data_IF_273497474639
#
_entry.id   IF_273497474639
#
_cell.length_a   1.000
_cell.length_b   1.000
_cell.length_c   1.000
_cell.angle_alpha   90.00
_cell.angle_beta   90.00
_cell.angle_gamma   90.00
#
_symmetry.space_group_name_H-M   'P 1'
#
loop_
_entity.id
_entity.type
_entity.pdbx_description
1 polymer ?
#
# COMPACT_ATOMS: atom_id res chain seq x y z
N UNK A 1 -18.41 40.27 -46.89
CA UNK A 1 -19.13 40.07 -45.63
C UNK A 1 -18.27 41.82 -45.06
N UNK A 2 -19.27 42.40 -44.86
CA UNK A 2 -19.49 43.72 -44.82
C UNK A 2 -18.39 43.94 -43.14
N UNK A 3 -17.25 45.26 -43.23
CA UNK A 3 -16.77 45.52 -42.11
C UNK A 3 -17.65 45.85 -40.84
N UNK A 4 -18.75 46.40 -41.61
CA UNK A 4 -19.96 46.52 -40.10
C UNK A 4 -20.73 45.23 -39.13
N UNK A 5 -20.48 44.20 -39.95
CA UNK A 5 -20.81 42.74 -39.19
C UNK A 5 -19.54 42.35 -38.66
N UNK A 6 -18.70 42.68 -39.27
CA UNK A 6 -17.37 42.24 -38.43
C UNK A 6 -17.47 43.04 -37.02
N UNK A 7 -17.64 43.97 -37.27
CA UNK A 7 -17.49 44.88 -36.21
C UNK A 7 -18.18 44.26 -35.05
N UNK A 8 -19.73 43.88 -35.41
CA UNK A 8 -21.07 44.03 -34.39
C UNK A 8 -20.64 42.40 -34.10
N UNK A 9 -20.21 40.98 -34.56
CA UNK A 9 -19.47 39.93 -34.18
C UNK A 9 -18.45 40.48 -33.42
N UNK A 10 -17.50 41.21 -33.90
CA UNK A 10 -17.00 40.88 -32.29
C UNK A 10 -16.99 41.68 -31.62
N UNK A 11 -17.78 42.52 -31.37
CA UNK A 11 -18.23 43.84 -30.39
C UNK A 11 -18.89 42.52 -29.58
N UNK A 12 -20.21 41.80 -30.11
CA UNK A 12 -21.01 40.53 -29.92
C UNK A 12 -20.15 39.88 -29.06
N UNK A 13 -19.02 39.17 -29.30
CA UNK A 13 -18.00 38.06 -28.34
C UNK A 13 -17.15 38.51 -27.36
N UNK A 14 -17.17 40.23 -27.65
CA UNK A 14 -15.85 40.87 -26.19
C UNK A 14 -17.35 40.69 -25.47
N UNK A 15 -18.57 41.23 -25.65
CA UNK A 15 -19.62 41.53 -24.70
C UNK A 15 -19.79 40.40 -24.10
N UNK A 16 -19.98 38.90 -24.83
CA UNK A 16 -19.97 37.55 -23.93
C UNK A 16 -18.83 37.45 -23.57
N UNK A 17 -17.61 37.92 -24.14
CA UNK A 17 -16.21 37.55 -22.79
C UNK A 17 -16.81 38.47 -21.43
N UNK A 18 -17.31 39.84 -21.38
CA UNK A 18 -17.17 40.68 -20.12
C UNK A 18 -18.73 40.21 -19.44
N UNK A 19 -19.42 38.86 -20.03
CA UNK A 19 -20.30 38.51 -19.36
C UNK A 19 -20.11 37.25 -18.98
N UNK A 20 -19.33 36.62 -19.34
CA UNK A 20 -18.58 35.68 -18.95
C UNK A 20 -17.57 35.33 -17.65
N UNK A 21 -17.70 36.45 -16.69
CA UNK A 21 -16.81 37.28 -15.28
C UNK A 21 -17.69 37.47 -14.16
N UNK A 22 -18.97 37.72 -14.62
CA UNK A 22 -20.35 37.47 -13.98
C UNK A 22 -20.24 36.50 -12.71
N UNK A 23 -19.76 37.14 -11.22
CA UNK A 23 -19.77 35.88 -10.47
C UNK A 23 -21.17 35.59 -10.45
N UNK A 24 -21.58 34.25 -9.80
CA UNK A 24 -22.71 33.14 -9.70
C UNK A 24 -22.96 32.91 -8.38
N UNK A 25 -21.91 33.11 -7.94
CA UNK A 25 -22.00 32.64 -6.50
C UNK A 25 -20.53 32.49 -5.91
N UNK A 26 -20.85 33.36 -4.44
CA UNK A 26 -19.65 33.15 -3.29
C UNK A 26 -20.28 32.22 -2.36
N UNK A 27 -18.78 31.12 -2.63
CA UNK A 27 -18.72 30.02 -1.46
C UNK A 27 -17.53 29.89 -0.80
N UNK A 28 -17.68 29.94 0.58
CA UNK A 28 -16.10 29.72 1.70
C UNK A 28 -15.26 30.99 0.89
N UNK A 29 -15.68 31.65 0.72
CA UNK A 29 -14.70 33.14 0.60
C UNK A 29 -14.06 32.92 -1.37
N UNK A 30 -14.99 32.59 -2.06
CA UNK A 30 -14.44 32.15 -3.61
C UNK A 30 -15.71 32.61 -4.11
N UNK A 31 -15.51 33.60 -5.58
CA UNK A 31 -16.02 33.91 -6.28
C UNK A 31 -16.09 33.18 -7.49
N UNK A 32 -17.23 32.73 -7.63
CA UNK A 32 -17.40 31.71 -8.66
C UNK A 32 -18.02 32.11 -9.78
N UNK A 33 -17.08 32.28 -11.13
CA UNK A 33 -17.52 32.95 -12.43
C UNK A 33 -18.24 31.85 -13.40
N UNK A 34 -18.72 32.65 -14.44
CA UNK A 34 -19.36 31.11 -15.56
C UNK A 34 -18.07 30.80 -16.43
N UNK A 35 -17.18 31.26 -15.94
CA UNK A 35 -15.48 31.35 -16.97
C UNK A 35 -15.40 30.18 -16.30
N UNK A 36 -15.39 30.12 -15.29
CA UNK A 36 -14.71 28.84 -14.37
C UNK A 36 -15.30 27.93 -14.10
N UNK A 37 -16.69 27.95 -14.18
CA UNK A 37 -17.93 26.82 -13.85
C UNK A 37 -17.41 25.84 -15.55
N UNK A 38 -17.40 26.38 -16.76
CA UNK A 38 -17.27 25.92 -17.95
C UNK A 38 -15.98 25.19 -18.26
N UNK A 39 -14.78 25.86 -17.36
CA UNK A 39 -13.54 25.51 -17.50
C UNK A 39 -13.51 24.20 -16.58
N UNK A 40 -13.90 24.31 -15.48
CA UNK A 40 -13.99 22.87 -14.12
C UNK A 40 -15.26 22.15 -14.97
N UNK A 41 -15.62 22.26 -15.56
CA UNK A 41 -16.43 21.02 -16.45
C UNK A 41 -15.51 20.19 -16.60
N UNK A 42 -14.93 21.43 -18.17
CA UNK A 42 -14.05 20.59 -18.96
C UNK A 42 -12.66 19.83 -18.69
N UNK A 43 -12.16 20.51 -17.64
CA UNK A 43 -10.90 19.86 -16.34
C UNK A 43 -11.62 18.67 -15.99
N UNK A 44 -13.43 18.48 -15.62
CA UNK A 44 -13.13 17.34 -14.90
C UNK A 44 -13.57 15.98 -16.31
N UNK A 45 -14.00 16.34 -17.67
CA UNK A 45 -14.19 15.80 -18.72
C UNK A 45 -12.99 15.13 -19.09
N UNK A 46 -12.11 16.01 -19.29
CA UNK A 46 -10.67 15.56 -19.52
C UNK A 46 -10.17 14.35 -18.63
N UNK A 47 -9.99 15.02 -17.44
CA UNK A 47 -9.90 13.59 -16.25
C UNK A 47 -10.99 12.63 -16.43
N UNK A 48 -11.85 12.53 -16.53
CA UNK A 48 -13.22 11.30 -16.67
C UNK A 48 -12.45 10.77 -17.93
N UNK A 49 -11.73 11.18 -19.14
CA UNK A 49 -11.39 10.22 -20.28
C UNK A 49 -9.95 10.11 -20.35
N UNK A 50 -9.45 10.65 -19.21
CA UNK A 50 -7.55 9.64 -19.14
C UNK A 50 -7.96 8.61 -18.03
N UNK A 51 -9.20 8.99 -16.85
CA UNK A 51 -9.41 8.13 -16.13
C UNK A 51 -10.17 6.87 -16.68
N UNK A 52 -10.62 6.79 -17.76
CA UNK A 52 -11.36 5.62 -18.30
C UNK A 52 -9.85 4.94 -19.21
N UNK A 53 -9.11 5.34 -19.95
CA UNK A 53 -8.27 5.09 -20.67
C UNK A 53 -6.91 4.34 -19.38
N UNK A 54 -7.02 4.88 -18.38
CA UNK A 54 -6.01 3.87 -17.05
C UNK A 54 -6.50 2.99 -16.43
N UNK A 55 -8.21 3.09 -16.69
CA UNK A 55 -8.61 2.15 -15.66
C UNK A 55 -8.82 0.74 -16.73
N UNK A 56 -8.82 1.34 -18.05
CA UNK A 56 -8.65 0.26 -18.95
C UNK A 56 -7.29 -0.93 -19.17
N UNK A 57 -6.31 -0.29 -18.85
CA UNK A 57 -4.75 -0.63 -18.90
C UNK A 57 -4.70 -1.36 -17.63
N UNK A 58 -5.41 -0.75 -16.36
CA UNK A 58 -5.75 -2.01 -14.87
C UNK A 58 -6.29 -2.81 -15.11
N UNK A 59 -7.46 -2.67 -15.69
CA UNK A 59 -8.04 -4.23 -16.47
C UNK A 59 -7.61 -5.33 -17.07
N UNK A 60 -6.84 -4.73 -18.43
CA UNK A 60 -6.49 -5.59 -19.18
C UNK A 60 -5.00 -6.48 -18.76
N UNK A 61 -4.68 -5.52 -17.84
CA UNK A 61 -3.54 -5.86 -16.61
C UNK A 61 -3.95 -7.09 -15.71
N UNK A 62 -4.72 -6.79 -15.04
CA UNK A 62 -6.00 -7.78 -13.69
C UNK A 62 -6.23 -8.83 -14.91
N UNK A 63 -6.31 -8.97 -16.08
CA UNK A 63 -7.09 -9.96 -16.52
C UNK A 63 -6.01 -10.67 -16.95
N UNK A 64 -5.11 -10.54 -17.60
CA UNK A 64 -3.64 -11.02 -17.77
C UNK A 64 -3.33 -11.89 -16.59
N UNK A 65 -3.29 -10.98 -15.07
CA UNK A 65 -2.70 -11.98 -14.11
C UNK A 65 -3.88 -12.84 -13.56
N UNK A 66 -5.34 -12.97 -13.88
CA UNK A 66 -6.29 -13.91 -13.57
C UNK A 66 -6.02 -14.78 -14.75
N UNK A 67 -5.63 -14.91 -15.68
CA UNK A 67 -5.29 -15.87 -16.24
C UNK A 67 -4.14 -16.65 -16.35
N UNK A 68 -2.92 -16.18 -15.84
CA UNK A 68 -1.84 -16.91 -15.39
C UNK A 68 -1.96 -17.54 -14.05
N UNK A 69 -3.10 -17.01 -13.53
CA UNK A 69 -3.29 -17.93 -11.42
C UNK A 69 -4.13 -18.97 -12.28
N UNK A 70 -5.13 -18.62 -13.52
CA UNK A 70 -6.06 -19.80 -13.04
C UNK A 70 -5.59 -21.02 -14.08
N UNK A 71 -4.31 -20.82 -15.08
CA UNK A 71 -4.05 -21.27 -15.79
C UNK A 71 -1.94 -21.85 -14.85
N UNK A 72 -2.30 -21.96 -13.49
CA UNK A 72 -0.86 -22.41 -12.77
C UNK A 72 -0.88 -23.63 -12.76
N UNK A 73 -0.35 -24.36 -12.44
CA UNK A 73 0.17 -26.20 -11.71
C UNK A 73 -0.87 -25.99 -10.27
N UNK A 74 -1.91 -26.99 -9.80
CA UNK A 74 -1.62 -26.63 -8.53
C UNK A 74 -1.26 -27.88 -8.07
N UNK A 75 -0.40 -28.07 -6.76
CA UNK A 75 0.25 -29.13 -6.74
C UNK A 75 -0.04 -29.09 -4.93
N UNK A 76 -0.17 -30.14 -4.42
CA UNK A 76 -0.22 -30.68 -3.10
C UNK A 76 0.04 -32.48 -2.81
N UNK A 77 0.86 -32.58 -3.45
CA UNK A 77 2.23 -33.82 -3.07
C UNK A 77 3.27 -33.56 -3.59
N UNK A 78 4.83 -34.35 -2.57
CA UNK A 78 6.17 -33.94 -3.04
C UNK A 78 6.45 -34.25 -4.50
N UNK A 79 5.91 -35.41 -4.88
CA UNK A 79 6.21 -36.03 -6.37
C UNK A 79 6.18 -35.03 -6.98
N UNK A 80 4.79 -34.64 -7.44
CA UNK A 80 4.16 -33.35 -8.18
C UNK A 80 5.12 -32.50 -7.76
N UNK A 81 5.60 -32.08 -6.93
CA UNK A 81 6.18 -30.32 -6.66
C UNK A 81 7.74 -31.05 -7.32
N UNK A 82 8.34 -32.33 -7.24
CA UNK A 82 9.79 -32.52 -8.14
C UNK A 82 9.64 -32.75 -9.26
N UNK A 83 8.55 -33.45 -9.66
CA UNK A 83 8.07 -33.00 -10.79
C UNK A 83 8.20 -32.16 -11.52
N UNK A 84 7.11 -31.12 -11.04
CA UNK A 84 7.94 -29.31 -11.28
C UNK A 84 8.19 -28.77 -12.03
N UNK A 85 9.10 -28.83 -10.73
CA UNK A 85 10.62 -28.37 -10.44
C UNK A 85 11.48 -29.17 -11.85
N UNK A 86 11.29 -30.40 -11.99
CA UNK A 86 12.86 -30.75 -12.76
C UNK A 86 12.55 -30.42 -14.52
N UNK A 87 11.23 -30.59 -14.19
CA UNK A 87 10.08 -30.31 -15.98
C UNK A 87 10.54 -28.63 -16.43
N UNK A 88 10.29 -27.40 -15.39
CA UNK A 88 10.45 -26.69 -15.40
C UNK A 88 8.82 -26.43 -15.81
N UNK A 89 7.93 -26.92 -14.95
CA UNK A 89 6.66 -26.72 -14.86
C UNK A 89 5.80 -25.00 -14.91
N UNK A 90 6.78 -23.83 -14.72
CA UNK A 90 6.14 -22.85 -14.83
C UNK A 90 5.59 -22.36 -13.61
N UNK A 91 4.62 -21.67 -13.73
CA UNK A 91 3.83 -20.84 -12.38
C UNK A 91 2.61 -21.93 -11.64
N UNK A 92 3.01 -22.43 -10.22
CA UNK A 92 2.55 -23.04 -9.60
C UNK A 92 2.17 -22.65 -8.11
N UNK A 93 0.54 -22.94 -7.72
CA UNK A 93 0.17 -22.80 -6.42
C UNK A 93 0.94 -24.56 -5.72
N UNK A 94 1.15 -24.41 -4.63
CA UNK A 94 2.14 -25.91 -3.77
C UNK A 94 1.16 -25.40 -2.49
N UNK A 95 0.38 -26.76 -2.14
CA UNK A 95 0.35 -26.51 -0.91
C UNK A 95 1.07 -27.34 0.05
N UNK A 96 1.43 -27.14 1.18
CA UNK A 96 2.48 -27.83 2.10
C UNK A 96 3.00 -27.47 3.47
N UNK A 97 3.47 -28.60 4.02
CA UNK A 97 4.26 -27.75 5.73
C UNK A 97 5.33 -27.67 5.21
N UNK A 98 5.58 -26.37 5.65
CA UNK A 98 7.07 -25.85 5.67
C UNK A 98 7.69 -26.30 7.29
N UNK A 99 9.04 -26.35 7.75
CA UNK A 99 9.69 -26.64 9.00
C UNK A 99 11.02 -26.03 8.52
N UNK A 100 11.60 -25.52 10.13
CA UNK A 100 13.11 -25.41 10.10
C UNK A 100 13.44 -26.36 10.24
N UNK A 101 14.82 -26.63 9.62
CA UNK A 101 16.03 -27.55 10.04
C UNK A 101 16.07 -27.85 11.17
N UNK A 102 17.28 -25.99 10.92
CA UNK A 102 17.75 -25.51 12.78
C UNK A 102 17.00 -24.80 12.54
N UNK A 103 16.99 -24.14 14.66
CA UNK A 103 16.17 -23.86 15.23
C UNK A 103 17.23 -22.60 15.80
N UNK A 104 16.38 -21.51 15.94
CA UNK A 104 17.12 -20.41 16.46
C UNK A 104 16.85 -19.87 18.19
N UNK A 105 17.42 -19.09 18.51
CA UNK A 105 17.04 -18.82 19.96
C UNK A 105 17.59 -18.15 20.63
N UNK A 106 16.95 -16.66 21.24
CA UNK A 106 17.82 -15.94 22.04
C UNK A 106 18.10 -16.45 23.81
N UNK A 107 19.21 -16.54 24.51
CA UNK A 107 19.62 -17.25 25.57
C UNK A 107 18.45 -17.09 26.93
N UNK A 108 18.18 -15.56 26.69
CA UNK A 108 17.12 -14.86 27.84
C UNK A 108 15.94 -15.17 27.89
N UNK A 109 15.34 -16.13 26.45
CA UNK A 109 13.86 -16.43 26.17
C UNK A 109 13.97 -18.11 25.97
N UNK A 110 14.83 -18.23 25.37
CA UNK A 110 14.75 -19.71 25.25
C UNK A 110 13.70 -20.04 23.91
N UNK A 111 13.31 -21.26 24.18
CA UNK A 111 12.82 -22.16 22.70
C UNK A 111 13.22 -22.35 21.43
N UNK A 112 12.44 -22.81 20.47
CA UNK A 112 13.20 -22.98 19.27
C UNK A 112 11.76 -22.12 18.38
N UNK A 113 12.94 -21.77 17.35
CA UNK A 113 11.87 -20.49 16.04
C UNK A 113 12.69 -20.65 15.17
N UNK A 114 11.81 -20.87 14.35
CA UNK A 114 11.99 -20.58 12.57
C UNK A 114 12.91 -19.24 12.60
N UNK A 115 12.48 -18.46 12.68
CA UNK A 115 12.87 -16.66 13.22
C UNK A 115 12.29 -16.58 14.88
N UNK A 116 13.90 -15.49 14.83
CA UNK A 116 13.50 -14.58 16.35
C UNK A 116 13.94 -13.25 16.42
N UNK A 117 13.55 -12.45 16.78
CA UNK A 117 13.89 -10.77 17.00
C UNK A 117 14.14 -10.65 18.37
N UNK A 118 14.87 -9.46 18.80
CA UNK A 118 14.69 -9.24 19.53
C UNK A 118 15.22 -7.55 19.48
N UNK A 119 14.24 -6.77 20.08
CA UNK A 119 13.79 -5.13 19.36
C UNK A 119 14.30 -4.56 21.11
N UNK A 120 15.64 -3.56 20.70
CA UNK A 120 15.45 -2.77 22.21
C UNK A 120 15.26 -1.35 21.91
N UNK A 121 14.55 -1.48 22.62
CA UNK A 121 13.60 0.43 23.03
C UNK A 121 14.44 0.91 24.62
N UNK A 122 14.61 2.29 24.57
CA UNK A 122 14.53 2.69 25.59
C UNK A 122 13.97 3.64 25.93
N UNK A 123 13.56 4.45 27.36
CA UNK A 123 12.61 5.00 27.88
C UNK A 123 12.91 6.47 27.82
N UNK A 124 13.03 7.54 26.69
CA UNK A 124 13.23 8.78 26.36
C UNK A 124 12.39 9.73 26.64
N UNK A 125 12.85 10.67 27.34
CA UNK A 125 12.45 11.99 27.39
C UNK A 125 12.22 12.71 26.07
N UNK A 126 11.25 12.94 25.69
CA UNK A 126 10.90 14.40 25.01
C UNK A 126 9.95 15.45 25.26
N UNK A 127 10.29 16.91 24.80
CA UNK A 127 9.74 18.04 24.39
C UNK A 127 8.74 18.53 23.43
N UNK A 128 7.93 18.72 23.00
CA UNK A 128 7.07 19.89 22.26
C UNK A 128 6.52 20.69 23.04
N UNK A 129 6.76 22.19 21.86
CA UNK A 129 5.67 23.50 22.17
C UNK A 129 4.21 23.02 21.60
N UNK A 130 3.72 23.38 22.86
CA UNK A 130 2.02 23.15 22.41
C UNK A 130 1.46 24.79 22.64
N UNK A 131 0.80 24.96 21.76
CA UNK A 131 0.36 26.13 21.76
C UNK A 131 -1.38 26.11 21.96
N UNK A 132 -1.40 27.14 23.15
CA UNK A 132 -2.44 27.82 23.87
C UNK A 132 -2.96 29.53 23.46
N UNK A 133 -4.41 29.08 23.69
CA UNK A 133 -5.19 30.82 23.55
C UNK A 133 -6.03 30.65 24.92
N UNK A 134 -5.41 31.87 25.39
CA UNK A 134 -6.32 32.00 26.52
C UNK A 134 -8.13 32.22 26.35
N UNK A 135 -8.67 32.60 27.44
CA UNK A 135 -10.16 32.90 27.09
C UNK A 135 -9.75 34.83 26.45
N UNK A 136 -9.08 35.65 26.70
CA UNK A 136 -9.18 36.95 26.02
C UNK A 136 -7.98 37.07 24.60
N UNK A 137 -8.32 35.65 24.12
CA UNK A 137 -7.71 34.89 22.58
C UNK A 137 -6.41 35.76 22.24
N UNK A 138 -5.32 35.21 23.33
CA UNK A 138 -3.88 35.36 23.61
C UNK A 138 -3.15 34.63 23.12
N UNK A 139 -2.08 34.24 22.25
CA UNK A 139 -1.56 32.99 21.83
C UNK A 139 0.01 33.09 22.58
N UNK A 140 0.11 31.51 23.54
CA UNK A 140 1.15 31.59 24.41
C UNK A 140 1.50 29.72 23.71
N UNK A 141 2.93 29.41 24.04
CA UNK A 141 3.57 28.54 23.88
C UNK A 141 3.72 28.00 25.45
N UNK A 142 3.27 26.77 25.36
CA UNK A 142 4.23 26.09 26.67
C UNK A 142 4.87 24.67 26.31
N UNK A 143 6.23 24.43 26.85
CA UNK A 143 7.16 23.31 26.58
C UNK A 143 6.35 22.14 27.76
N UNK A 144 6.07 21.20 26.04
CA UNK A 144 5.15 20.47 27.60
C UNK A 144 6.14 18.65 27.73
N UNK A 145 6.17 18.58 28.17
CA UNK A 145 7.44 17.61 28.73
C UNK A 145 6.80 15.64 28.70
N UNK A 146 7.29 15.07 28.18
CA UNK A 146 6.62 13.11 27.61
C UNK A 146 7.69 12.08 27.77
N UNK A 147 7.18 11.06 27.98
CA UNK A 147 8.30 9.93 27.64
C UNK A 147 7.52 9.05 27.07
N UNK A 148 8.28 8.30 25.75
CA UNK A 148 7.88 7.68 25.48
C UNK A 148 8.98 6.28 24.84
N UNK A 149 8.70 5.07 25.06
CA UNK A 149 9.50 4.25 24.45
C UNK A 149 10.22 3.91 23.04
N UNK A 150 11.38 4.28 23.13
CA UNK A 150 12.12 4.60 21.72
C UNK A 150 12.64 3.59 21.15
N UNK A 151 11.95 3.07 19.81
CA UNK A 151 13.28 2.00 19.59
C UNK A 151 14.22 2.50 18.89
N UNK A 152 15.60 1.49 19.36
CA UNK A 152 16.92 1.85 19.87
C UNK A 152 17.93 0.78 18.41
N UNK A 153 17.64 -0.53 18.39
CA UNK A 153 17.85 -1.78 17.62
C UNK A 153 17.10 -2.84 17.68
N UNK A 154 16.78 -3.42 16.56
CA UNK A 154 16.92 -4.95 16.44
C UNK A 154 18.03 -5.96 16.37
N UNK A 155 17.98 -7.26 16.76
CA UNK A 155 18.75 -8.19 16.26
C UNK A 155 17.70 -9.39 15.72
N UNK A 156 18.46 -10.22 14.77
CA UNK A 156 17.43 -11.15 14.22
C UNK A 156 18.40 -12.59 14.01
N UNK A 157 17.54 -13.19 14.57
CA UNK A 157 18.10 -14.67 14.18
C UNK A 157 16.97 -15.40 13.35
N UNK A 158 17.25 -16.31 12.20
CA UNK A 158 16.79 -17.35 11.33
C UNK A 158 17.48 -18.55 11.33
N UNK A 159 16.40 -19.54 10.73
CA UNK A 159 17.01 -20.92 10.26
C UNK A 159 17.91 -20.58 9.20
N UNK A 160 19.21 -21.44 9.18
CA UNK A 160 19.98 -21.86 7.68
C UNK A 160 18.95 -21.83 6.89
N UNK A 161 18.34 -23.04 6.72
CA UNK A 161 17.50 -24.20 6.53
C UNK A 161 16.23 -24.27 6.93
N UNK A 162 15.17 -24.45 6.05
CA UNK A 162 13.88 -25.08 6.07
C UNK A 162 13.89 -26.13 5.02
N UNK A 163 12.77 -27.12 5.36
CA UNK A 163 11.97 -28.19 4.61
C UNK A 163 10.45 -27.24 4.34
N UNK A 164 10.52 -27.92 2.83
CA UNK A 164 8.81 -27.48 2.07
C UNK A 164 8.25 -28.42 1.64
N UNK A 165 7.61 -29.14 2.01
CA UNK A 165 6.96 -30.81 1.34
C UNK A 165 8.07 -31.91 1.69
N UNK A 166 8.97 -31.34 2.70
CA UNK A 166 9.83 -32.23 3.09
C UNK A 166 10.66 -32.56 2.00
N UNK A 167 11.48 -31.17 1.08
CA UNK A 167 12.37 -30.68 0.30
C UNK A 167 13.11 -29.63 1.09
N UNK A 168 14.58 -29.53 0.74
CA UNK A 168 15.22 -28.66 1.74
C UNK A 168 15.57 -27.47 0.79
N UNK A 169 15.43 -26.36 1.21
CA UNK A 169 15.74 -24.80 0.64
C UNK A 169 16.68 -23.69 1.74
N UNK A 170 17.08 -22.93 1.22
CA UNK A 170 17.52 -21.81 1.90
C UNK A 170 16.29 -21.22 2.72
N UNK A 171 16.46 -20.71 4.08
CA UNK A 171 15.21 -20.06 4.33
C UNK A 171 15.02 -18.80 3.76
N UNK A 172 15.62 -18.39 3.51
CA UNK A 172 15.16 -16.93 2.19
C UNK A 172 14.32 -16.94 1.07
N UNK A 173 14.69 -18.54 1.04
CA UNK A 173 13.61 -18.43 -0.36
C UNK A 173 11.64 -18.50 -0.20
N UNK A 174 11.24 -18.99 1.30
CA UNK A 174 10.34 -18.74 1.39
C UNK A 174 10.04 -17.90 2.36
N UNK A 175 9.31 -16.75 2.25
CA UNK A 175 9.28 -15.75 3.31
C UNK A 175 7.83 -16.23 4.01
N UNK A 176 7.79 -16.79 5.47
CA UNK A 176 6.90 -16.78 6.37
C UNK A 176 6.79 -15.22 6.98
N UNK A 177 5.39 -14.67 7.28
CA UNK A 177 4.72 -13.26 7.59
C UNK A 177 4.16 -13.45 8.87
N UNK A 178 4.06 -14.83 9.64
CA UNK A 178 3.43 -14.75 11.17
C UNK A 178 4.63 -14.64 11.89
N UNK A 179 4.21 -13.82 12.73
CA UNK A 179 4.99 -13.32 14.38
C UNK A 179 4.37 -13.15 15.16
N UNK A 180 4.74 -14.58 16.12
CA UNK A 180 4.11 -14.25 17.44
C UNK A 180 4.71 -13.35 18.67
N UNK A 181 4.29 -12.48 19.40
CA UNK A 181 4.61 -12.07 20.78
C UNK A 181 5.45 -12.94 21.58
N UNK A 182 6.53 -12.93 22.26
CA UNK A 182 7.36 -14.07 23.19
C UNK A 182 7.25 -13.44 24.22
N UNK A 183 7.99 -12.87 25.04
CA UNK A 183 8.35 -11.47 25.75
C UNK A 183 8.60 -10.20 26.16
N UNK A 184 8.88 -9.99 26.81
CA UNK A 184 9.44 -8.38 26.94
C UNK A 184 10.16 -8.43 28.34
N UNK A 185 11.28 -8.13 28.30
CA UNK A 185 12.32 -8.41 29.55
C UNK A 185 13.07 -6.80 29.56
N UNK A 186 12.84 -5.95 30.77
CA UNK A 186 13.00 -4.82 31.01
C UNK A 186 14.82 -5.20 32.24
N UNK A 187 15.82 -4.19 31.46
CA UNK A 187 16.51 -3.88 32.24
C UNK A 187 16.68 -2.89 32.87
N UNK A 188 16.80 -2.67 33.97
CA UNK A 188 16.86 -1.21 35.11
C UNK A 188 15.41 -0.53 34.45
N UNK A 189 14.79 0.98 34.72
CA UNK A 189 13.79 1.02 34.81
C UNK A 189 13.73 2.15 33.23
N UNK A 190 14.28 2.14 32.24
CA UNK A 190 15.04 3.01 31.31
C UNK A 190 14.92 1.81 30.03
N UNK A 191 14.92 1.13 29.97
CA UNK A 191 15.56 0.08 28.81
C UNK A 191 14.77 -1.26 29.05
N UNK A 192 13.95 -1.74 27.82
CA UNK A 192 13.63 -3.15 27.30
C UNK A 192 13.86 -3.51 26.56
N UNK A 193 13.66 -5.20 26.42
CA UNK A 193 13.52 -5.76 24.99
C UNK A 193 12.55 -6.58 25.07
N UNK A 194 11.78 -6.48 23.55
CA UNK A 194 10.58 -7.18 23.45
C UNK A 194 11.07 -8.29 22.13
N UNK A 195 11.10 -9.79 22.32
CA UNK A 195 11.21 -10.49 21.67
C UNK A 195 9.70 -11.10 20.93
N UNK A 196 9.94 -11.22 19.80
CA UNK A 196 8.88 -11.47 18.94
C UNK A 196 9.77 -13.51 18.11
N UNK A 197 8.56 -13.70 17.63
CA UNK A 197 9.09 -15.12 17.16
C UNK A 197 8.06 -15.78 16.18
N UNK A 198 8.35 -16.51 15.25
CA UNK A 198 7.80 -17.67 14.24
C UNK A 198 8.40 -19.00 14.62
N UNK A 199 7.16 -19.54 14.63
CA UNK A 199 6.88 -20.72 15.07
C UNK A 199 7.85 -21.80 13.52
N UNK A 200 8.42 -22.93 14.93
CA UNK A 200 9.20 -24.10 13.48
C UNK A 200 8.43 -24.56 12.43
N UNK A 201 7.63 -25.00 12.59
CA UNK A 201 6.54 -25.42 11.86
C UNK A 201 4.73 -24.63 11.35
N UNK A 202 5.16 -24.30 9.69
CA UNK A 202 3.58 -24.00 9.40
C UNK A 202 3.18 -24.48 7.51
N UNK A 203 1.68 -23.98 8.22
CA UNK A 203 1.48 -25.23 6.87
C UNK A 203 0.39 -23.79 6.15
N UNK A 204 0.45 -24.11 4.43
CA UNK A 204 -0.14 -23.05 3.66
C UNK A 204 0.35 -23.36 2.06
N UNK A 205 -0.34 -22.43 1.46
CA UNK A 205 0.12 -22.63 0.09
C UNK A 205 1.12 -21.43 -0.04
N UNK A 206 2.25 -21.59 -1.08
CA UNK A 206 2.88 -20.61 -1.71
C UNK A 206 2.46 -20.64 -3.44
N UNK A 207 2.66 -19.34 -3.68
CA UNK A 207 2.78 -19.00 -5.60
C UNK A 207 4.11 -18.90 -5.56
N UNK A 208 4.78 -19.50 -6.87
CA UNK A 208 5.83 -19.66 -6.91
C UNK A 208 5.58 -19.72 -8.67
N UNK A 209 7.27 -19.78 -9.22
CA UNK A 209 7.56 -20.11 -10.27
C UNK A 209 8.26 -21.23 -10.55
N UNK A 210 8.71 -22.63 -10.99
CA UNK A 210 9.34 -23.71 -10.82
C UNK A 210 9.95 -23.75 -12.30
N UNK A 211 11.32 -24.03 -12.09
CA UNK A 211 12.05 -23.58 -13.27
C UNK A 211 13.51 -24.64 -12.78
N UNK A 212 13.67 -25.20 -13.71
CA UNK A 212 15.44 -25.37 -13.96
C UNK A 212 15.97 -26.32 -12.74
N UNK A 213 15.28 -27.44 -11.84
CA UNK A 213 15.07 -28.05 -10.25
C UNK A 213 15.09 -27.35 -9.59
N UNK A 214 14.44 -25.73 -9.48
CA UNK A 214 14.19 -25.33 -8.53
C UNK A 214 13.04 -23.96 -8.48
N UNK A 215 12.56 -23.41 -7.50
CA UNK A 215 11.50 -22.47 -7.23
C UNK A 215 11.90 -21.25 -7.35
N UNK A 216 11.45 -20.23 -7.70
CA UNK A 216 11.58 -18.56 -7.06
C UNK A 216 10.90 -18.32 -5.88
N UNK A 217 11.95 -17.39 -5.41
CA UNK A 217 11.83 -16.94 -3.78
C UNK A 217 9.95 -16.37 -3.71
N UNK A 218 9.29 -16.84 -3.17
CA UNK A 218 7.62 -16.87 -2.65
C UNK A 218 7.61 -16.58 -1.02
N UNK A 219 6.29 -15.84 -0.55
CA UNK A 219 5.71 -16.19 0.33
C UNK A 219 4.70 -17.39 0.47
N UNK A 220 4.98 -17.65 1.86
CA UNK A 220 3.87 -18.25 2.33
C UNK A 220 2.40 -17.62 2.44
N UNK A 221 1.47 -18.49 2.28
CA UNK A 221 0.26 -18.00 2.84
C UNK A 221 -0.49 -18.74 3.57
N UNK A 222 -0.51 -18.65 4.67
CA UNK A 222 -0.53 -19.76 6.06
C UNK A 222 -1.75 -19.81 6.39
N UNK A 223 -2.33 -21.20 6.58
CA UNK A 223 -3.66 -21.99 6.65
C UNK A 223 -4.23 -21.10 5.57
N UNK A 224 -3.72 -21.30 4.53
CA UNK A 224 -5.11 -21.19 3.17
C UNK A 224 -4.61 -22.54 2.70
N UNK A 225 -6.00 -22.63 2.29
CA UNK A 225 -5.35 -23.81 0.77
C UNK A 225 -4.99 -23.51 -0.50
N UNK A 226 -5.34 -23.90 -1.62
CA UNK A 226 -4.67 -23.61 -2.96
C UNK A 226 -6.05 -22.84 -3.51
N UNK A 227 -7.33 -23.23 -3.07
CA UNK A 227 -8.64 -22.76 -3.61
C UNK A 227 -8.32 -21.19 -2.61
N UNK A 228 -8.49 -20.94 -1.99
CA UNK A 228 -8.51 -19.64 -1.01
C UNK A 228 -7.11 -18.84 -1.57
N UNK A 229 -6.21 -19.24 -1.68
CA UNK A 229 -5.40 -18.24 -2.42
C UNK A 229 -5.72 -17.97 -3.87
N UNK A 230 -6.10 -18.74 -4.29
CA UNK A 230 -6.25 -18.62 -5.99
C UNK A 230 -7.77 -17.59 -5.73
N UNK A 231 -8.83 -17.94 -5.17
CA UNK A 231 -9.72 -16.79 -5.12
C UNK A 231 -9.27 -15.66 -4.40
N UNK A 232 -8.92 -15.46 -3.16
CA UNK A 232 -8.28 -14.11 -3.13
C UNK A 232 -7.42 -13.20 -4.11
N UNK A 233 -6.44 -14.11 -4.70
CA UNK A 233 -6.28 -13.44 -5.80
C UNK A 233 -6.86 -12.77 -7.13
N UNK A 234 -7.82 -13.98 -7.48
CA UNK A 234 -8.80 -13.33 -8.64
C UNK A 234 -10.05 -12.51 -8.12
N UNK A 235 -9.92 -12.23 -6.40
CA UNK A 235 -10.76 -10.98 -6.19
C UNK A 235 -9.83 -9.91 -6.32
N UNK A 236 -9.81 -8.95 -7.36
CA UNK A 236 -9.31 -7.76 -7.26
C UNK A 236 -9.70 -6.94 -7.18
N UNK A 237 -9.61 -5.82 -6.07
CA UNK A 237 -10.71 -4.58 -6.12
C UNK A 237 -9.57 -3.25 -6.35
N UNK A 238 -8.46 -3.52 -7.44
CA UNK A 238 -7.73 -2.57 -7.86
C UNK A 238 -8.39 -1.38 -8.75
N UNK A 239 -9.85 -1.80 -9.47
CA UNK A 239 -10.17 -0.98 -10.37
C UNK A 239 -11.36 -0.14 -9.44
N UNK A 240 -11.98 -0.57 -8.30
CA UNK A 240 -12.78 0.30 -7.53
C UNK A 240 -12.20 1.07 -6.90
N UNK A 241 -10.41 0.36 -6.18
CA UNK A 241 -9.63 1.72 -5.40
C UNK A 241 -9.26 2.50 -6.22
N UNK A 242 -8.80 2.60 -6.92
CA UNK A 242 -8.92 3.47 -8.66
C UNK A 242 -9.10 4.56 -9.03
N UNK A 243 -10.62 3.89 -8.99
CA UNK A 243 -11.73 4.62 -9.36
C UNK A 243 -11.91 6.30 -8.24
N UNK A 244 -12.09 5.45 -6.55
CA UNK A 244 -12.27 6.31 -5.41
C UNK A 244 -11.24 7.38 -5.70
N UNK A 245 -10.06 6.44 -5.49
CA UNK A 245 -8.79 7.33 -5.29
C UNK A 245 -8.89 8.87 -6.59
N UNK A 246 -9.10 8.03 -8.00
CA UNK A 246 -9.22 8.89 -9.21
C UNK A 246 -10.35 9.76 -8.89
N UNK A 247 -11.46 9.88 -8.36
CA UNK A 247 -12.40 10.88 -8.03
C UNK A 247 -11.81 12.26 -7.37
N UNK A 248 -11.30 11.30 -6.27
CA UNK A 248 -10.37 12.27 -5.17
C UNK A 248 -9.29 13.14 -5.68
N UNK A 249 -8.91 12.61 -6.38
CA UNK A 249 -8.40 13.81 -7.17
C UNK A 249 -8.80 14.71 -8.24
N UNK A 250 -9.13 14.17 -9.24
CA UNK A 250 -10.58 15.05 -9.67
C UNK A 250 -10.72 16.07 -8.95
N UNK A 251 -11.48 16.04 -7.76
CA UNK A 251 -11.88 16.81 -6.73
C UNK A 251 -10.92 17.52 -6.28
N UNK A 252 -9.61 17.41 -6.06
CA UNK A 252 -8.16 17.88 -5.38
C UNK A 252 -7.88 19.02 -6.87
N UNK A 253 -7.50 18.50 -7.86
CA UNK A 253 -7.36 18.92 -9.14
C UNK A 253 -8.82 20.52 -9.66
N UNK A 254 -9.74 19.90 -9.40
CA UNK A 254 -10.87 21.00 -9.28
C UNK A 254 -10.42 22.19 -8.44
N UNK A 255 -10.37 22.16 -7.15
CA UNK A 255 -10.55 22.98 -6.16
C UNK A 255 -9.30 23.21 -6.23
N UNK A 256 -7.90 22.97 -6.42
CA UNK A 256 -6.49 23.42 -7.00
C UNK A 256 -6.88 24.97 -7.75
N UNK A 257 -7.20 24.20 -9.38
CA UNK A 257 -7.97 24.95 -10.45
C UNK A 257 -8.74 26.44 -9.93
N UNK A 258 -10.09 26.17 -8.94
CA UNK A 258 -10.68 27.59 -8.29
C UNK A 258 -9.86 28.08 -7.78
N UNK A 259 -9.02 27.61 -6.22
CA UNK A 259 -7.75 28.37 -5.48
C UNK A 259 -6.75 29.32 -6.40
N UNK A 260 -6.18 28.71 -7.41
CA UNK A 260 -5.46 29.45 -8.18
C UNK A 260 -6.01 30.54 -8.80
N UNK A 261 -7.55 30.65 -9.58
CA UNK A 261 -8.18 31.55 -10.56
C UNK A 261 -8.76 32.67 -9.41
N UNK A 262 -8.52 32.44 -7.88
CA UNK A 262 -9.22 33.20 -7.26
C UNK A 262 -7.87 33.81 -6.44
N UNK A 263 -6.74 33.64 -6.89
CA UNK A 263 -5.71 33.93 -6.00
C UNK A 263 -4.94 34.61 -7.38
N UNK A 264 -5.26 35.06 -8.29
CA UNK A 264 -4.56 35.71 -9.33
C UNK A 264 -5.60 37.11 -9.28
N UNK A 265 -6.55 36.85 -9.32
CA UNK A 265 -8.10 37.99 -9.39
C UNK A 265 -7.67 38.82 -8.43
N UNK A 266 -7.41 38.81 -6.69
CA UNK A 266 -7.02 39.19 -5.51
C UNK A 266 -5.47 40.58 -5.78
#
# INVERSE_FOLDING_TARGET
>A
MNITQLKERIKSRLNSLSDSDTVIFECYGFDITKREIITSIAIVAIMFMLGTIISGAIADYTEEKKKEYNQAMQIDSKELFEYGMNTSGGNAFVYGQLKAVDTVTFDEVGGQWLWISKEREDYTRHEREVKHTDSEGHTYYETEVYYTWDHVSTKEKHSEKITFMGIEFDYDLIDVSDTEYIDTIYKGFDTRYIYRGSSIEHTGTIYTNLQDGAMKKCSLYEDRTIQEVLESKNNDFSQITFWILWILFIGFVTYGFYYLDNSWLR
#
